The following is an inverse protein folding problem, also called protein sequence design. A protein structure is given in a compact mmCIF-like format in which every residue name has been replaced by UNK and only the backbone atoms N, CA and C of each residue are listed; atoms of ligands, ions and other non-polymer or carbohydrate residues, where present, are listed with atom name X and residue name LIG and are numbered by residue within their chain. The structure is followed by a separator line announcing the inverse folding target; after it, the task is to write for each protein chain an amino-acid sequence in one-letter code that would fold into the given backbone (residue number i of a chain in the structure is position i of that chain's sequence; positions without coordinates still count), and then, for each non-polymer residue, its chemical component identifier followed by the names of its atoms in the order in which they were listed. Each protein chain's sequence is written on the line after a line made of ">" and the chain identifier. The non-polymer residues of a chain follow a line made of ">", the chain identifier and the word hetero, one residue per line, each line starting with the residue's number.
data_IF_401458138567
#
_entry.id   IF_401458138567
#
_cell.length_a   1.000
_cell.length_b   1.000
_cell.length_c   1.000
_cell.angle_alpha   90.00
_cell.angle_beta   90.00
_cell.angle_gamma   90.00
#
_symmetry.space_group_name_H-M   'P 1'
#
loop_
_entity.id
_entity.type
_entity.pdbx_description
1 polymer ?
#
# COMPACT_ATOMS: atom_id res chain seq x y z
N UNK A 1 3.24 35.79 30.73
CA UNK A 1 3.70 35.59 29.92
C UNK A 1 3.32 34.70 28.60
N UNK A 2 3.81 33.45 29.56
CA UNK A 2 3.26 32.74 28.59
C UNK A 2 2.00 31.90 28.31
N UNK A 3 1.12 32.63 28.04
CA UNK A 3 -0.26 32.21 27.84
C UNK A 3 -0.34 33.38 26.32
N UNK A 4 0.16 34.65 26.80
CA UNK A 4 0.16 35.30 25.78
C UNK A 4 0.73 34.80 24.87
N UNK A 5 2.56 34.63 24.94
CA UNK A 5 3.04 33.97 23.60
C UNK A 5 2.74 32.59 22.98
N UNK A 6 1.70 31.73 23.92
CA UNK A 6 0.91 30.72 23.51
C UNK A 6 -0.04 30.95 22.16
N UNK A 7 -0.63 31.82 22.98
CA UNK A 7 -1.99 32.85 22.04
C UNK A 7 -1.70 33.32 20.97
N UNK A 8 -0.36 34.09 20.58
CA UNK A 8 0.27 34.34 19.33
C UNK A 8 0.81 33.49 18.77
N UNK A 9 1.77 32.24 19.17
CA UNK A 9 2.21 31.12 18.59
C UNK A 9 0.54 30.30 17.59
N UNK A 10 -0.82 30.60 18.41
CA UNK A 10 -1.51 29.38 17.99
C UNK A 10 -2.42 30.66 16.78
N UNK A 11 -2.28 31.73 16.61
CA UNK A 11 -2.55 33.12 15.79
C UNK A 11 -2.28 32.79 14.82
N UNK A 12 -0.86 32.87 14.72
CA UNK A 12 0.73 32.33 13.69
C UNK A 12 -0.10 31.69 12.87
N UNK A 13 -0.19 29.78 13.41
CA UNK A 13 -0.68 29.22 13.15
C UNK A 13 -1.82 29.00 12.26
N UNK A 14 -2.26 29.25 12.82
CA UNK A 14 -3.91 29.81 12.55
C UNK A 14 -4.01 30.35 11.08
N UNK A 15 -3.16 31.74 10.89
CA UNK A 15 -3.38 32.67 10.42
C UNK A 15 -2.72 31.93 8.82
N UNK A 16 -1.39 30.95 8.87
CA UNK A 16 -0.53 30.30 7.53
C UNK A 16 -1.24 29.48 7.01
N UNK A 17 -2.35 28.68 8.32
CA UNK A 17 -3.11 27.86 7.66
C UNK A 17 -4.11 28.19 6.36
N UNK A 18 -4.85 28.61 7.09
CA UNK A 18 -5.48 30.27 6.22
C UNK A 18 -5.19 30.25 4.95
N UNK A 19 -3.76 31.27 4.62
CA UNK A 19 -3.20 31.56 3.86
C UNK A 19 -3.25 30.46 3.07
N UNK A 20 -2.60 29.29 3.43
CA UNK A 20 -1.81 28.31 2.87
C UNK A 20 -3.12 27.20 1.92
N UNK A 21 -4.04 27.23 2.83
CA UNK A 21 -5.56 26.47 2.11
C UNK A 21 -5.61 27.48 1.21
N UNK A 22 -6.04 28.72 1.18
CA UNK A 22 -6.42 29.67 -0.08
C UNK A 22 -5.74 29.64 -0.81
N UNK A 23 -4.57 29.19 -1.96
CA UNK A 23 -3.41 29.19 -2.49
C UNK A 23 -2.65 27.93 -2.90
N UNK A 24 -3.25 26.90 -1.95
CA UNK A 24 -2.17 25.55 -2.11
C UNK A 24 -3.68 24.70 -3.03
N UNK A 25 -2.54 24.45 -4.34
CA UNK A 25 -3.19 23.34 -5.25
C UNK A 25 -2.83 21.75 -4.84
N UNK A 26 -4.30 21.34 -4.77
CA UNK A 26 -3.75 19.83 -4.18
C UNK A 26 -4.20 19.01 -5.00
N UNK A 27 -4.07 19.36 -6.85
CA UNK A 27 -4.45 18.42 -7.62
C UNK A 27 -2.97 18.06 -8.19
N UNK A 28 -2.63 17.11 -8.31
CA UNK A 28 -1.22 16.87 -8.86
C UNK A 28 -1.97 15.82 -10.12
N UNK A 29 -1.01 16.10 -11.84
CA UNK A 29 -1.27 15.03 -12.54
C UNK A 29 -0.61 14.23 -12.81
N UNK A 30 -1.12 13.13 -13.24
CA UNK A 30 -0.08 11.57 -13.38
C UNK A 30 1.60 12.35 -14.22
N UNK A 31 1.64 13.47 -15.12
CA UNK A 31 2.45 13.53 -15.85
C UNK A 31 3.44 14.03 -14.86
N UNK A 32 2.85 14.80 -13.89
CA UNK A 32 3.93 15.43 -12.52
C UNK A 32 4.37 14.20 -12.06
N UNK A 33 3.84 13.72 -11.79
CA UNK A 33 3.74 12.49 -10.64
C UNK A 33 5.38 11.33 -11.55
N UNK A 34 4.45 11.29 -12.96
CA UNK A 34 5.74 10.10 -13.34
C UNK A 34 7.05 11.04 -13.60
N UNK A 35 7.24 12.11 -14.08
CA UNK A 35 8.27 13.28 -14.04
C UNK A 35 8.60 13.25 -12.50
N UNK A 36 8.60 13.23 -11.60
CA UNK A 36 9.54 12.87 -10.18
C UNK A 36 9.46 11.65 -10.03
N UNK A 37 9.25 11.04 -10.25
CA UNK A 37 9.23 9.40 -10.12
C UNK A 37 10.58 8.80 -10.49
N UNK A 38 10.62 9.26 -12.36
CA UNK A 38 11.36 9.13 -13.28
C UNK A 38 12.95 10.12 -12.65
N UNK A 39 12.76 11.31 -11.98
CA UNK A 39 14.41 12.13 -11.48
C UNK A 39 14.22 11.65 -10.50
N UNK A 40 13.67 10.74 -9.69
CA UNK A 40 14.09 10.56 -8.23
C UNK A 40 14.20 8.82 -7.93
N UNK A 41 14.23 7.91 -8.79
CA UNK A 41 14.09 6.90 -8.67
C UNK A 41 14.94 6.03 -7.66
N UNK A 42 16.37 6.72 -7.30
CA UNK A 42 17.14 6.40 -6.19
C UNK A 42 16.45 6.45 -4.66
N UNK A 43 15.57 6.96 -4.81
CA UNK A 43 14.42 7.33 -3.53
C UNK A 43 13.62 6.13 -3.76
N UNK A 44 13.35 5.00 -4.71
CA UNK A 44 12.39 4.14 -4.85
C UNK A 44 12.82 2.62 -4.45
N UNK A 45 13.97 2.52 -4.14
CA UNK A 45 14.26 1.43 -3.96
C UNK A 45 14.04 0.76 -3.10
N UNK A 46 13.20 -0.69 -3.24
CA UNK A 46 12.71 -1.55 -2.04
C UNK A 46 13.62 -1.76 -1.10
N UNK A 47 13.47 -1.52 0.21
CA UNK A 47 14.02 -2.50 1.02
C UNK A 47 13.66 -4.00 1.83
N UNK A 48 12.38 -4.00 0.79
CA UNK A 48 11.50 -5.50 0.78
C UNK A 48 10.79 -5.45 -0.12
N UNK A 49 10.28 -6.45 -0.61
CA UNK A 49 9.42 -7.15 -1.55
C UNK A 49 8.00 -6.59 -1.53
N UNK A 50 7.23 -5.86 -2.56
CA UNK A 50 5.94 -5.50 -2.47
C UNK A 50 5.28 -6.50 -3.49
N UNK A 51 3.74 -7.02 -3.59
CA UNK A 51 3.50 -7.74 -4.11
C UNK A 51 1.94 -7.47 -4.27
N UNK A 52 1.49 -8.46 -5.53
CA UNK A 52 -0.20 -8.22 -5.60
C UNK A 52 -0.57 -9.68 -5.44
N UNK A 53 -1.23 -10.12 -4.35
CA UNK A 53 -1.78 -11.07 -3.91
C UNK A 53 -2.95 -11.52 -3.29
N UNK A 54 -3.80 -12.53 -3.11
CA UNK A 54 -4.78 -13.03 -2.25
C UNK A 54 -4.74 -13.30 -1.27
N UNK A 55 -5.26 -13.92 -0.23
CA UNK A 55 -5.37 -14.31 1.02
C UNK A 55 -6.12 -14.77 1.59
N UNK A 56 -6.55 -15.96 2.01
CA UNK A 56 -7.86 -16.35 2.53
C UNK A 56 -7.40 -17.63 3.95
N UNK A 57 -8.61 -17.17 5.11
CA UNK A 57 -8.35 -18.39 5.79
C UNK A 57 -9.63 -19.49 6.00
N UNK A 58 -9.06 -20.22 5.80
CA UNK A 58 -10.38 -21.29 5.06
C UNK A 58 -10.65 -22.39 6.17
N UNK A 59 -11.46 -23.28 6.42
CA UNK A 59 -11.23 -24.95 6.49
C UNK A 59 -10.22 -25.92 5.77
N UNK A 60 -9.44 -26.21 5.91
CA UNK A 60 -9.09 -26.95 5.16
C UNK A 60 -9.54 -28.45 4.54
N UNK A 61 -11.01 -28.52 5.16
CA UNK A 61 -12.05 -29.45 4.85
C UNK A 61 -13.15 -28.92 3.80
N UNK A 62 -12.89 -27.69 3.54
CA UNK A 62 -14.25 -27.01 2.53
C UNK A 62 -14.11 -27.57 1.43
N UNK A 63 -15.66 -27.78 1.07
CA UNK A 63 -15.36 -28.15 -0.38
C UNK A 63 -15.13 -27.28 -1.37
N UNK A 64 -15.04 -25.48 -1.12
CA UNK A 64 -14.82 -24.82 -2.43
C UNK A 64 -13.30 -24.45 -2.30
N UNK A 65 -12.70 -25.19 -1.50
CA UNK A 65 -10.81 -25.49 -1.43
C UNK A 65 -10.64 -25.73 -2.72
N UNK A 66 -10.62 -26.50 -3.45
CA UNK A 66 -10.18 -27.43 -4.49
C UNK A 66 -10.36 -26.06 -5.75
N UNK A 67 -11.52 -25.83 -5.87
CA UNK A 67 -12.40 -24.68 -7.17
C UNK A 67 -11.48 -23.31 -7.01
N UNK A 68 -11.16 -22.82 -5.77
CA UNK A 68 -10.24 -21.97 -4.67
C UNK A 68 -8.73 -21.72 -5.64
N UNK A 69 -8.24 -23.07 -5.45
CA UNK A 69 -6.51 -23.07 -5.57
C UNK A 69 -6.95 -22.86 -7.34
N UNK A 70 -7.72 -23.63 -7.74
CA UNK A 70 -7.91 -23.79 -9.32
C UNK A 70 -7.83 -22.19 -10.05
N UNK A 71 -8.43 -21.19 -9.48
CA UNK A 71 -9.32 -20.17 -10.42
C UNK A 71 -8.69 -19.45 -9.82
N UNK A 72 -7.75 -19.14 -8.44
CA UNK A 72 -7.05 -18.26 -8.41
C UNK A 72 -5.88 -17.97 -8.77
N UNK A 73 -5.12 -18.72 -9.71
CA UNK A 73 -4.07 -18.95 -9.97
C UNK A 73 -4.17 -18.69 -11.73
N UNK A 74 -5.59 -18.29 -12.20
CA UNK A 74 -6.18 -18.51 -13.65
C UNK A 74 -5.36 -16.92 -13.61
N UNK A 75 -5.51 -17.03 -14.96
CA UNK A 75 -5.10 -15.56 -15.90
C UNK A 75 -6.16 -15.13 -16.20
N UNK A 76 -7.36 -15.65 -16.66
CA UNK A 76 -8.56 -15.48 -17.10
C UNK A 76 -9.19 -14.76 -15.67
N UNK A 77 -10.05 -13.22 -16.50
CA UNK A 77 -10.52 -12.55 -15.70
C UNK A 77 -11.84 -12.99 -15.15
N UNK A 78 -12.34 -13.86 -15.69
CA UNK A 78 -14.12 -14.57 -15.08
C UNK A 78 -13.66 -15.88 -13.87
N UNK A 79 -12.65 -16.31 -14.24
CA UNK A 79 -11.78 -17.29 -12.91
C UNK A 79 -11.60 -16.62 -11.68
N UNK A 80 -11.28 -15.44 -11.75
CA UNK A 80 -10.36 -14.67 -11.03
C UNK A 80 -11.72 -13.85 -9.63
N UNK A 81 -12.57 -13.64 -10.63
CA UNK A 81 -13.92 -13.47 -10.30
C UNK A 81 -14.86 -13.86 -9.09
N UNK A 82 -14.99 -15.62 -9.85
CA UNK A 82 -15.62 -16.55 -9.58
C UNK A 82 -14.57 -17.10 -8.14
N UNK A 83 -13.00 -16.98 -8.09
CA UNK A 83 -12.52 -17.65 -7.22
C UNK A 83 -12.54 -16.75 -6.13
N UNK A 84 -12.15 -14.99 -6.03
CA UNK A 84 -12.60 -14.22 -5.36
C UNK A 84 -14.24 -14.17 -4.18
N UNK A 85 -15.16 -14.51 -5.58
CA UNK A 85 -16.20 -14.70 -4.90
C UNK A 85 -16.74 -15.95 -4.24
N UNK A 86 -16.31 -17.32 -4.34
CA UNK A 86 -15.79 -18.69 -3.60
C UNK A 86 -15.22 -17.92 -2.47
N UNK A 87 -14.21 -17.39 -2.41
CA UNK A 87 -13.63 -17.37 -1.34
C UNK A 87 -14.22 -16.29 -0.32
N UNK A 88 -14.73 -15.18 -0.90
CA UNK A 88 -15.77 -14.64 -0.09
C UNK A 88 -16.44 -14.87 0.67
N UNK A 89 -17.33 -16.04 0.09
CA UNK A 89 -18.74 -16.59 0.71
C UNK A 89 -17.94 -18.02 1.66
N UNK A 90 -16.93 -18.81 1.56
CA UNK A 90 -16.45 -19.90 1.57
C UNK A 90 -15.19 -19.91 3.26
N UNK A 91 -14.76 -18.74 3.13
CA UNK A 91 -13.50 -18.43 4.10
C UNK A 91 -14.01 -17.63 4.93
N UNK A 92 -13.13 -17.64 6.16
CA UNK A 92 -13.49 -16.65 7.75
C UNK A 92 -13.19 -15.51 7.53
N UNK A 93 -11.72 -15.04 6.37
CA UNK A 93 -11.36 -14.41 6.39
C UNK A 93 -10.59 -14.77 4.96
N UNK A 94 -11.29 -13.14 3.98
CA UNK A 94 -10.63 -13.10 2.35
C UNK A 94 -10.68 -11.73 2.72
N UNK A 95 -8.83 -11.38 1.75
CA UNK A 95 -8.59 -9.91 1.67
C UNK A 95 -7.71 -10.45 0.17
N UNK A 96 -7.92 -9.26 -0.74
CA UNK A 96 -7.63 -9.44 -2.20
C UNK A 96 -6.36 -8.09 -2.55
N UNK A 97 -5.00 -8.18 -2.78
CA UNK A 97 -4.55 -6.73 -3.18
C UNK A 97 -4.10 -7.23 -4.54
N UNK A 98 -5.17 -7.91 -5.57
CA UNK A 98 -4.74 -8.04 -6.64
C UNK A 98 -4.09 -6.79 -7.46
N UNK A 99 -5.37 -5.88 -7.07
CA UNK A 99 -5.09 -4.29 -8.38
C UNK A 99 -4.50 -3.27 -7.96
N UNK A 100 -3.48 -3.85 -6.09
CA UNK A 100 -2.58 -2.96 -5.86
C UNK A 100 -1.60 -3.62 -5.08
N UNK A 101 -0.11 -2.83 -5.07
CA UNK A 101 0.73 -3.34 -4.44
C UNK A 101 0.94 -3.27 -3.16
N UNK A 102 1.19 -4.04 -2.20
CA UNK A 102 1.29 -4.19 -0.72
C UNK A 102 2.89 -4.39 -0.54
N UNK A 103 3.17 -3.86 0.88
CA UNK A 103 4.37 -4.22 1.38
C UNK A 103 4.72 -5.98 1.82
N UNK A 104 5.26 -6.84 1.26
CA UNK A 104 5.25 -8.27 1.74
C UNK A 104 4.97 -8.33 3.24
N UNK A 105 4.86 -7.77 4.00
CA UNK A 105 5.61 -7.63 5.84
C UNK A 105 3.24 -7.68 5.81
N UNK A 106 2.74 -6.94 5.52
CA UNK A 106 1.29 -6.85 5.46
C UNK A 106 1.03 -8.39 5.10
N UNK A 107 1.21 -9.06 4.11
CA UNK A 107 0.82 -10.76 4.74
C UNK A 107 2.04 -11.35 5.69
N UNK A 108 2.79 -11.07 6.01
CA UNK A 108 3.30 -11.90 7.30
C UNK A 108 3.01 -11.57 8.67
N UNK A 109 2.42 -10.73 8.58
CA UNK A 109 1.39 -10.70 10.02
C UNK A 109 0.43 -11.26 10.02
N UNK A 110 -0.67 -11.57 8.70
CA UNK A 110 -1.43 -12.88 8.92
C UNK A 110 -1.01 -13.89 9.11
N UNK A 111 0.32 -14.24 9.11
CA UNK A 111 1.03 -15.38 9.23
C UNK A 111 1.62 -15.37 10.44
N UNK A 112 1.76 -14.38 11.34
CA UNK A 112 2.03 -14.03 12.50
C UNK A 112 3.94 -14.85 12.02
N UNK A 113 4.54 -13.90 11.39
CA UNK A 113 5.61 -14.66 11.02
C UNK A 113 6.54 -13.42 9.90
N UNK A 114 7.93 -13.43 10.38
CA UNK A 114 8.95 -12.14 9.23
C UNK A 114 8.44 -13.06 8.21
N UNK A 115 8.96 -11.59 7.38
CA UNK A 115 8.34 -11.85 5.42
C UNK A 115 9.89 -12.64 5.11
N UNK A 116 11.10 -13.04 5.40
CA UNK A 116 11.64 -13.66 5.19
C UNK A 116 11.53 -15.39 5.24
N UNK A 117 11.01 -15.51 6.08
CA UNK A 117 10.44 -16.90 6.60
C UNK A 117 9.00 -16.78 5.81
N UNK A 118 8.02 -16.24 5.76
CA UNK A 118 7.21 -16.12 4.95
C UNK A 118 7.35 -17.06 3.44
N UNK A 119 8.13 -15.90 3.08
CA UNK A 119 9.40 -16.42 1.32
C UNK A 119 9.61 -17.48 1.14
N UNK A 120 10.43 -17.87 2.06
CA UNK A 120 10.75 -19.13 1.89
C UNK A 120 10.11 -20.53 1.74
N UNK A 121 8.79 -19.77 2.07
CA UNK A 121 8.03 -20.99 2.33
C UNK A 121 6.89 -20.47 0.54
N UNK A 122 7.26 -19.90 0.18
CA UNK A 122 6.81 -19.94 -1.41
C UNK A 122 6.90 -20.93 -2.05
N UNK A 123 5.50 -21.68 -2.54
CA UNK A 123 6.11 -22.81 -3.72
C UNK A 123 5.14 -22.22 -5.16
N UNK A 124 5.39 -21.93 -6.32
CA UNK A 124 5.09 -21.17 -7.66
C UNK A 124 4.31 -20.01 -6.94
N UNK A 125 4.18 -19.41 -6.43
CA UNK A 125 3.31 -18.09 -5.49
C UNK A 125 2.49 -18.77 -5.06
N UNK A 126 2.67 -19.59 -4.30
CA UNK A 126 1.84 -20.16 -3.15
C UNK A 126 2.48 -20.60 -1.74
N UNK A 127 1.68 -19.97 -0.98
CA UNK A 127 2.29 -20.05 0.27
C UNK A 127 1.17 -20.59 1.39
N UNK A 128 1.05 -21.48 2.18
CA UNK A 128 -0.21 -22.16 2.85
C UNK A 128 0.83 -22.43 4.59
N UNK A 129 -0.30 -21.83 5.18
CA UNK A 129 0.06 -22.88 6.75
C UNK A 129 -0.95 -22.90 7.39
N UNK A 130 -0.93 -24.60 8.12
CA UNK A 130 -1.94 -25.13 8.47
C UNK A 130 -2.08 -24.77 9.54
N UNK A 131 -2.92 -24.34 10.54
CA UNK A 131 -2.45 -24.68 12.26
C UNK A 131 -3.41 -25.74 13.04
N UNK A 132 -3.65 -25.66 13.72
CA UNK A 132 -3.93 -26.81 15.20
C UNK A 132 -5.71 -27.02 15.12
N UNK A 133 -6.44 -26.14 14.67
CA UNK A 133 -7.56 -26.65 14.65
C UNK A 133 -7.96 -26.17 13.14
N UNK A 134 -7.61 -26.70 12.62
CA UNK A 134 -7.92 -27.56 11.36
C UNK A 134 -8.42 -26.15 9.88
N UNK A 135 -7.92 -24.85 10.29
CA UNK A 135 -7.95 -23.90 9.32
C UNK A 135 -6.44 -24.09 8.71
N UNK A 136 -6.51 -23.26 7.58
CA UNK A 136 -5.47 -23.27 6.33
C UNK A 136 -5.60 -21.56 6.08
N UNK A 137 -4.44 -21.08 6.40
CA UNK A 137 -3.99 -19.47 5.43
C UNK A 137 -3.50 -19.93 4.58
N UNK A 138 -4.21 -19.28 3.38
CA UNK A 138 -3.34 -19.82 2.07
C UNK A 138 -3.48 -18.28 1.24
N UNK A 139 -2.41 -18.10 0.72
CA UNK A 139 -2.23 -17.11 -0.34
C UNK A 139 -1.72 -17.38 -1.78
N UNK A 140 -2.15 -16.40 -2.56
CA UNK A 140 -1.20 -16.72 -4.10
C UNK A 140 -0.67 -15.42 -3.95
N UNK A 141 0.71 -15.27 -4.34
CA UNK A 141 1.10 -13.60 -4.96
C UNK A 141 1.55 -14.54 -6.50
N UNK A 142 0.65 -13.30 -7.30
CA UNK A 142 0.59 -13.27 -8.71
C UNK A 142 1.68 -12.33 -9.18
N UNK A 143 2.26 -11.27 -8.67
CA UNK A 143 3.24 -10.24 -9.08
C UNK A 143 4.01 -10.09 -7.76
N UNK A 144 5.40 -10.32 -8.10
CA UNK A 144 6.32 -9.61 -6.88
C UNK A 144 7.22 -8.61 -7.63
N UNK A 145 7.87 -7.36 -6.68
CA UNK A 145 8.84 -6.67 -7.23
C UNK A 145 9.64 -7.11 -5.79
N UNK A 146 10.74 -7.53 -6.36
CA UNK A 146 11.85 -8.04 -5.22
C UNK A 146 12.69 -6.27 -4.52
N UNK A 147 13.09 -6.98 -3.52
CA UNK A 147 14.05 -5.95 -2.76
C UNK A 147 15.26 -5.68 -3.34
N UNK A 148 15.76 -4.18 -3.27
CA UNK A 148 16.38 -3.75 -4.09
C UNK A 148 16.35 -3.15 -5.26
N UNK A 149 15.06 -3.73 -6.07
CA UNK A 149 14.40 -3.42 -7.43
C UNK A 149 13.67 -1.35 -7.02
N UNK A 150 13.64 -1.07 -8.30
CA UNK A 150 13.00 0.42 -8.12
C UNK A 150 11.40 -0.14 -8.24
N UNK A 151 10.68 0.64 -6.78
CA UNK A 151 9.30 -0.21 -6.60
C UNK A 151 8.83 0.63 -7.83
N UNK A 152 7.49 -0.10 -8.51
CA UNK A 152 6.20 0.20 -8.85
C UNK A 152 5.68 1.12 -8.71
N UNK A 153 5.33 2.58 -10.06
CA UNK A 153 5.26 4.14 -9.73
C UNK A 153 3.88 3.63 -9.03
N UNK A 154 2.86 2.59 -9.72
CA UNK A 154 1.45 2.84 -9.01
C UNK A 154 1.98 2.73 -6.85
N UNK A 155 2.77 2.02 -6.66
CA UNK A 155 3.02 2.16 -5.39
C UNK A 155 3.67 3.12 -4.62
N UNK A 156 4.15 3.99 -5.48
CA UNK A 156 5.16 5.12 -4.76
C UNK A 156 4.17 6.06 -5.06
N UNK A 157 2.89 6.12 -6.04
CA UNK A 157 1.90 7.29 -6.70
C UNK A 157 1.62 8.36 -5.50
N UNK A 158 0.93 7.63 -4.29
CA UNK A 158 0.59 8.27 -3.19
C UNK A 158 1.51 9.23 -2.50
N UNK A 159 2.36 8.43 -1.89
CA UNK A 159 4.00 9.07 -1.58
C UNK A 159 4.24 10.42 -2.60
N UNK A 160 4.31 10.62 -3.54
CA UNK A 160 4.64 11.04 -4.63
C UNK A 160 3.88 12.27 -4.41
N UNK A 161 2.88 12.24 -4.43
CA UNK A 161 1.81 13.49 -4.71
C UNK A 161 1.94 13.93 -3.25
N UNK A 162 2.20 13.03 -2.42
CA UNK A 162 2.33 14.02 -1.06
C UNK A 162 3.63 14.86 -1.02
N UNK A 163 4.32 14.65 -1.35
CA UNK A 163 5.66 15.15 -1.65
C UNK A 163 5.61 16.52 -2.40
N UNK A 164 4.83 16.38 -3.54
CA UNK A 164 4.54 17.52 -4.16
C UNK A 164 3.54 18.67 -3.57
N UNK A 165 2.75 18.04 -2.63
CA UNK A 165 1.88 18.85 -2.00
C UNK A 165 2.40 19.52 -0.95
N UNK A 166 3.33 19.07 -0.11
CA UNK A 166 4.55 19.42 1.01
C UNK A 166 5.29 20.56 0.18
N UNK A 167 5.92 20.63 -0.60
CA UNK A 167 6.56 20.92 -1.54
C UNK A 167 6.28 21.83 -2.05
N UNK A 168 4.88 22.27 -2.54
CA UNK A 168 3.98 23.33 -2.98
C UNK A 168 3.78 24.24 -1.51
N UNK A 169 2.87 23.47 -0.47
CA UNK A 169 3.10 24.27 0.63
C UNK A 169 3.85 25.33 1.47
N UNK A 170 4.96 24.53 1.26
CA UNK A 170 6.71 24.89 1.82
C UNK A 170 6.62 26.26 0.56
N UNK A 171 6.77 26.07 -0.29
CA UNK A 171 6.97 27.43 -1.57
C UNK A 171 6.09 28.99 -0.81
N UNK A 172 4.30 28.62 -0.83
CA UNK A 172 3.56 29.11 -0.07
C UNK A 172 4.09 29.55 1.22
N UNK A 173 4.25 29.64 1.91
CA UNK A 173 4.92 29.45 3.14
C UNK A 173 6.27 30.78 3.23
N UNK A 174 6.99 29.82 2.56
CA UNK A 174 8.11 30.96 1.84
C UNK A 174 7.81 32.37 1.59
N UNK A 175 6.99 31.95 0.46
CA UNK A 175 6.28 33.17 -0.12
C UNK A 175 5.57 34.60 0.64
N UNK A 176 4.78 33.96 1.82
CA UNK A 176 4.14 34.62 3.01
C UNK A 176 5.75 35.52 3.98
N UNK A 177 6.78 34.51 4.03
CA UNK A 177 7.74 34.93 5.31
C UNK A 177 8.31 36.18 4.35
N UNK A 178 8.34 36.05 3.08
CA UNK A 178 9.27 37.12 2.58
C UNK A 178 8.10 38.39 2.03
N UNK A 179 6.52 38.50 1.72
CA UNK A 179 6.10 39.45 2.12
C UNK A 179 6.02 40.35 3.14
N UNK A 180 6.48 39.57 4.35
CA UNK A 180 6.19 40.09 6.21
C UNK A 180 7.32 40.90 5.65
N UNK A 181 8.90 40.26 5.13
CA UNK A 181 10.27 41.52 5.57
C UNK A 181 9.69 42.80 4.46
#
# INVERSE_FOLDING_TARGET
>A
KELETYRRSLLKYRYEQLYVNERLDTAVSMEHIEEYYQAHQDKFVLDRPVVKARFLNIAQDSPALKQIRKKMSSSDANELVEADSLAFSSAVKFTTWADRWIDVAVIAREYSMDYSDLLSRMNKGWIENVDTTGYMRLTYISQMTQKGKIAPLEYCQEDIKNVIISSRRQDILMSLEQDLL
#
